data_IF_204532678458
#
_entry.id   IF_204532678458
#
_cell.length_a   1.000
_cell.length_b   1.000
_cell.length_c   1.000
_cell.angle_alpha   90.00
_cell.angle_beta   90.00
_cell.angle_gamma   90.00
#
_symmetry.space_group_name_H-M   'P 1'
#
loop_
_entity.id
_entity.type
_entity.pdbx_description
1 polymer ?
#
# COMPACT_ATOMS: atom_id res chain seq x y z
N UNK A 1 22.64 -38.10 26.51
CA UNK A 1 23.43 -37.68 24.81
C UNK A 1 22.10 -36.33 24.47
N UNK A 2 23.24 -35.32 23.92
CA UNK A 2 22.01 -34.08 23.77
C UNK A 2 22.37 -34.32 22.05
N UNK A 3 20.94 -34.30 21.97
CA UNK A 3 20.36 -34.33 20.35
C UNK A 3 21.77 -32.78 19.30
N UNK A 4 21.88 -34.22 18.25
CA UNK A 4 22.63 -33.13 17.39
C UNK A 4 22.34 -32.12 16.87
N UNK A 5 20.76 -32.04 16.91
CA UNK A 5 19.85 -31.16 16.19
C UNK A 5 19.93 -29.58 16.85
N UNK A 6 19.71 -30.03 18.46
CA UNK A 6 19.91 -28.90 19.17
C UNK A 6 21.42 -28.13 19.62
N UNK A 7 22.56 -28.97 19.56
CA UNK A 7 23.44 -28.82 19.42
C UNK A 7 23.95 -27.83 18.19
N UNK A 8 23.22 -27.95 16.87
CA UNK A 8 23.52 -26.73 15.66
C UNK A 8 22.62 -25.84 15.94
N UNK A 9 21.90 -25.87 16.35
CA UNK A 9 20.84 -25.00 16.58
C UNK A 9 21.75 -23.97 17.76
N UNK A 10 22.39 -24.30 18.66
CA UNK A 10 22.89 -23.46 19.60
C UNK A 10 23.71 -22.79 18.85
N UNK A 11 24.96 -23.67 18.29
CA UNK A 11 25.82 -23.12 17.15
C UNK A 11 25.94 -21.64 16.34
N UNK A 12 24.26 -22.30 15.80
CA UNK A 12 24.23 -21.05 14.85
C UNK A 12 23.69 -19.76 15.81
N UNK A 13 23.20 -20.34 16.84
CA UNK A 13 22.70 -18.76 17.47
C UNK A 13 23.85 -18.22 18.00
N UNK A 14 24.76 -18.99 19.16
CA UNK A 14 25.86 -18.49 18.95
C UNK A 14 26.60 -17.67 17.69
N UNK A 15 27.02 -17.86 16.90
CA UNK A 15 26.91 -17.61 15.26
C UNK A 15 26.82 -16.16 14.79
N UNK A 16 25.33 -15.98 15.18
CA UNK A 16 24.32 -15.50 14.82
C UNK A 16 24.48 -13.94 15.70
N UNK A 17 25.05 -14.07 16.74
CA UNK A 17 24.81 -13.04 17.95
C UNK A 17 26.33 -12.73 17.76
N UNK A 18 27.61 -13.49 17.72
CA UNK A 18 28.55 -13.05 16.80
C UNK A 18 28.55 -12.29 15.45
N UNK A 19 27.80 -12.30 14.89
CA UNK A 19 27.50 -11.52 13.53
C UNK A 19 26.95 -10.10 13.75
N UNK A 20 26.28 -10.16 14.97
CA UNK A 20 25.11 -9.13 15.00
C UNK A 20 26.39 -8.10 16.05
N UNK A 21 27.06 -8.86 16.31
CA UNK A 21 28.09 -7.66 17.13
C UNK A 21 29.34 -7.29 16.46
N UNK A 22 29.66 -7.89 15.36
CA UNK A 22 30.40 -7.43 14.11
C UNK A 22 29.65 -6.22 13.26
N UNK A 23 28.54 -6.15 12.95
CA UNK A 23 27.99 -5.42 12.53
C UNK A 23 28.10 -3.84 13.14
N UNK A 24 27.24 -4.12 14.33
CA UNK A 24 27.83 -2.99 15.57
C UNK A 24 28.82 -2.28 15.62
N UNK A 25 29.75 -2.89 15.83
CA UNK A 25 31.44 -2.83 15.56
C UNK A 25 31.73 -1.96 14.37
N UNK A 26 31.27 -2.56 13.01
CA UNK A 26 31.64 -1.35 11.96
C UNK A 26 30.48 -0.47 11.54
N UNK A 27 29.46 -0.18 12.58
CA UNK A 27 28.42 0.76 12.10
C UNK A 27 29.67 2.04 13.60
N UNK A 28 29.58 0.88 14.28
CA UNK A 28 30.10 2.27 15.44
C UNK A 28 31.95 3.10 15.18
N UNK A 29 32.72 2.18 14.04
CA UNK A 29 34.09 2.79 14.33
C UNK A 29 33.73 4.11 12.70
N UNK A 30 34.20 5.08 13.90
CA UNK A 30 34.45 6.78 13.02
C UNK A 30 35.05 6.86 11.28
N UNK A 31 34.39 7.77 10.70
CA UNK A 31 35.01 7.90 9.52
C UNK A 31 36.49 8.16 9.49
N UNK A 32 37.43 7.97 9.53
CA UNK A 32 38.43 8.43 8.81
C UNK A 32 39.45 7.41 8.22
N UNK A 33 38.77 6.76 7.61
CA UNK A 33 39.87 5.85 6.49
C UNK A 33 39.18 5.26 5.57
N UNK A 34 39.28 5.15 4.39
CA UNK A 34 39.22 4.96 3.25
C UNK A 34 37.85 4.26 2.64
N UNK A 35 37.06 4.85 1.58
CA UNK A 35 36.55 3.80 0.95
C UNK A 35 36.01 2.48 1.00
N UNK A 36 34.92 1.94 1.67
CA UNK A 36 34.84 0.64 1.96
C UNK A 36 35.09 -0.45 0.46
N UNK A 37 36.08 -0.85 0.42
CA UNK A 37 35.89 -2.15 -0.83
C UNK A 37 34.35 -2.83 -0.67
N UNK A 38 34.12 -2.98 -1.84
CA UNK A 38 32.65 -3.94 -1.71
C UNK A 38 33.33 -5.51 -1.83
N UNK A 39 33.20 -5.74 -0.17
CA UNK A 39 33.65 -7.61 -0.18
C UNK A 39 33.35 -7.59 1.68
N UNK A 40 33.30 -7.13 2.41
CA UNK A 40 33.67 -7.50 3.63
C UNK A 40 31.74 -7.36 4.59
N UNK A 41 31.05 -6.56 3.82
CA UNK A 41 29.78 -6.17 4.57
C UNK A 41 28.93 -7.29 3.73
N UNK A 42 29.44 -7.28 2.28
CA UNK A 42 28.39 -8.30 1.41
C UNK A 42 28.75 -9.73 2.36
N UNK A 43 29.74 -9.96 2.28
CA UNK A 43 29.88 -11.60 2.68
C UNK A 43 29.07 -11.35 4.26
N UNK A 44 29.36 -10.88 5.28
CA UNK A 44 28.50 -10.51 6.60
C UNK A 44 27.08 -10.94 6.37
N UNK A 45 26.29 -10.05 5.48
CA UNK A 45 24.88 -9.81 5.51
C UNK A 45 24.44 -11.52 4.47
N UNK A 46 25.78 -11.94 3.52
CA UNK A 46 24.90 -13.14 3.02
C UNK A 46 25.34 -14.11 3.87
N UNK A 47 26.36 -14.52 4.97
CA UNK A 47 26.21 -15.02 5.60
C UNK A 47 25.00 -15.36 6.92
N UNK A 48 24.87 -14.19 7.14
CA UNK A 48 23.87 -13.92 7.93
C UNK A 48 22.56 -14.42 7.52
N UNK A 49 21.89 -14.38 6.08
CA UNK A 49 20.87 -14.84 5.51
C UNK A 49 20.97 -16.39 4.77
N UNK A 50 22.05 -16.89 4.79
CA UNK A 50 22.57 -18.36 4.58
C UNK A 50 22.26 -18.80 6.09
N UNK A 51 22.63 -18.28 7.72
CA UNK A 51 22.44 -19.27 8.58
C UNK A 51 20.91 -18.91 8.87
N UNK A 52 20.12 -17.94 8.50
CA UNK A 52 18.17 -17.70 8.66
C UNK A 52 17.90 -18.83 8.22
N UNK A 53 18.35 -18.69 6.62
CA UNK A 53 17.68 -19.88 5.97
C UNK A 53 18.13 -21.22 6.19
N UNK A 54 19.01 -21.94 6.66
CA UNK A 54 19.05 -22.75 7.49
C UNK A 54 18.46 -23.28 9.05
N UNK A 55 18.45 -22.05 9.70
CA UNK A 55 17.30 -22.51 10.97
C UNK A 55 16.00 -22.47 10.51
N UNK A 56 15.23 -22.00 9.37
CA UNK A 56 14.31 -21.97 8.54
C UNK A 56 13.82 -22.89 8.53
N UNK A 57 14.57 -24.02 7.27
CA UNK A 57 14.77 -25.07 6.84
C UNK A 57 14.95 -26.30 8.20
N UNK A 58 15.39 -25.62 9.02
CA UNK A 58 14.76 -26.91 10.58
C UNK A 58 13.52 -26.71 11.53
N UNK A 59 13.06 -25.32 11.06
CA UNK A 59 11.69 -25.45 11.44
C UNK A 59 10.76 -26.05 10.70
N UNK A 60 10.76 -25.58 9.63
CA UNK A 60 9.95 -26.55 8.54
C UNK A 60 9.85 -27.76 8.63
N UNK A 61 11.04 -28.42 8.86
CA UNK A 61 11.18 -29.93 9.16
C UNK A 61 10.40 -30.46 10.23
N UNK A 62 10.54 -29.49 11.45
CA UNK A 62 9.76 -29.61 12.69
C UNK A 62 8.25 -29.63 12.61
N UNK A 63 7.31 -28.39 11.77
CA UNK A 63 6.12 -28.56 11.57
C UNK A 63 5.87 -28.80 9.91
N UNK A 64 5.60 -29.86 9.44
CA UNK A 64 5.93 -30.26 8.11
C UNK A 64 4.44 -30.90 7.65
N UNK A 65 3.37 -30.21 8.17
CA UNK A 65 1.75 -30.01 7.45
C UNK A 65 1.37 -28.71 6.84
N UNK A 66 1.80 -27.82 7.03
CA UNK A 66 1.35 -26.88 6.56
C UNK A 66 2.22 -25.02 5.93
N UNK A 67 2.99 -25.71 5.37
CA UNK A 67 4.06 -24.03 5.51
C UNK A 67 4.38 -24.65 4.06
N UNK A 68 4.03 -24.84 2.94
CA UNK A 68 4.31 -24.14 1.87
C UNK A 68 3.75 -22.92 1.42
N UNK A 69 4.10 -21.81 2.60
CA UNK A 69 4.22 -20.21 2.59
C UNK A 69 5.07 -19.83 0.94
N UNK A 70 4.85 -19.38 -0.37
CA UNK A 70 5.19 -18.76 -1.39
C UNK A 70 6.84 -18.05 -0.50
N UNK A 71 6.65 -17.67 0.37
CA UNK A 71 7.80 -16.38 1.04
C UNK A 71 6.99 -15.32 0.63
N UNK A 72 6.22 -14.78 -0.18
CA UNK A 72 5.87 -13.59 -0.55
C UNK A 72 5.42 -12.74 0.20
N UNK A 73 5.93 -11.14 0.87
CA UNK A 73 5.18 -10.60 1.68
C UNK A 73 5.02 -9.41 0.79
N UNK A 74 3.59 -8.47 0.94
CA UNK A 74 2.33 -7.96 0.25
C UNK A 74 2.21 -7.34 1.77
N UNK A 75 2.68 -5.87 1.19
CA UNK A 75 2.57 -4.63 2.04
C UNK A 75 1.35 -3.54 1.37
N UNK A 76 0.35 -3.53 2.28
CA UNK A 76 -0.67 -2.04 1.85
C UNK A 76 -0.90 -0.90 2.53
N UNK A 77 -0.80 0.35 2.11
CA UNK A 77 -1.36 1.24 3.17
C UNK A 77 -2.11 2.45 2.01
N UNK A 78 -2.62 2.99 2.64
CA UNK A 78 -3.32 4.41 1.97
C UNK A 78 -2.97 5.67 2.47
N UNK A 79 -1.89 6.32 1.88
CA UNK A 79 -1.34 7.11 2.28
C UNK A 79 -2.14 8.43 2.22
N UNK A 80 -2.02 9.85 3.00
CA UNK A 80 -3.96 10.48 2.75
C UNK A 80 -3.43 11.28 1.48
N UNK A 81 -2.74 11.47 0.79
CA UNK A 81 -2.27 12.51 -0.39
C UNK A 81 -2.24 11.93 -1.80
N UNK A 82 -1.97 10.54 -1.97
CA UNK A 82 -1.89 9.77 -2.94
C UNK A 82 -2.95 8.64 -3.18
N UNK A 83 -3.09 8.16 -4.00
CA UNK A 83 -3.68 6.90 -4.65
C UNK A 83 -3.08 5.43 -3.31
N UNK A 84 -3.79 4.50 -2.54
CA UNK A 84 -3.60 3.44 -2.31
C UNK A 84 -2.41 3.07 -2.84
N UNK A 85 -1.54 2.48 -2.07
CA UNK A 85 -0.21 2.05 -2.57
C UNK A 85 0.06 0.44 -1.99
N UNK A 86 0.52 -0.24 -2.46
CA UNK A 86 0.88 -1.63 -2.55
C UNK A 86 2.84 -2.21 -2.54
N UNK A 87 2.80 -2.65 -1.74
CA UNK A 87 4.41 -3.07 -2.15
C UNK A 87 4.36 -5.01 -2.26
N UNK A 88 4.76 -5.58 -3.40
CA UNK A 88 4.73 -6.93 -3.36
C UNK A 88 6.36 -7.32 -3.29
N UNK A 89 6.88 -8.37 -2.42
CA UNK A 89 7.90 -8.94 -2.65
C UNK A 89 7.74 -10.55 -2.91
N UNK A 90 8.56 -10.61 -3.39
CA UNK A 90 8.40 -12.65 -4.46
C UNK A 90 9.41 -12.78 -4.00
N UNK A 91 9.80 -13.43 -4.35
CA UNK A 91 10.96 -14.63 -4.31
C UNK A 91 11.36 -14.81 -5.95
N UNK A 92 12.29 -14.84 -6.53
CA UNK A 92 12.13 -15.42 -7.96
C UNK A 92 12.27 -16.82 -7.94
N UNK A 93 12.55 -17.43 -9.13
CA UNK A 93 11.80 -18.73 -9.22
C UNK A 93 13.50 -19.62 -8.90
N UNK A 94 14.50 -19.42 -8.95
CA UNK A 94 15.67 -19.84 -8.83
C UNK A 94 16.19 -19.45 -7.25
N UNK A 95 15.48 -18.53 -6.47
CA UNK A 95 15.77 -18.86 -5.00
C UNK A 95 16.84 -17.74 -4.37
N UNK A 96 17.67 -17.27 -5.47
CA UNK A 96 18.81 -16.45 -5.26
C UNK A 96 18.51 -14.71 -5.28
N UNK A 97 17.22 -14.23 -5.89
CA UNK A 97 17.20 -13.44 -6.30
C UNK A 97 15.98 -13.14 -5.89
N UNK A 98 15.47 -11.67 -5.45
CA UNK A 98 14.07 -11.25 -4.83
C UNK A 98 13.43 -9.94 -5.91
N UNK A 99 11.73 -10.38 -6.29
CA UNK A 99 11.43 -9.23 -6.82
C UNK A 99 10.94 -7.83 -6.24
N UNK A 100 11.21 -6.76 -6.17
CA UNK A 100 10.05 -5.50 -5.53
C UNK A 100 9.48 -4.97 -6.21
N UNK A 101 7.67 -4.99 -6.29
CA UNK A 101 6.91 -4.50 -7.10
C UNK A 101 6.55 -3.45 -6.44
N UNK A 102 6.15 -2.24 -6.55
CA UNK A 102 5.29 -0.96 -5.67
C UNK A 102 4.12 -0.66 -7.20
N UNK A 103 3.37 -0.58 -7.18
CA UNK A 103 2.21 -0.81 -7.52
C UNK A 103 1.23 0.55 -7.13
N UNK A 104 0.60 1.38 -7.53
CA UNK A 104 -0.46 2.29 -7.21
C UNK A 104 -1.92 2.14 -7.67
N UNK A 105 -2.99 2.08 -6.96
CA UNK A 105 -4.43 2.14 -7.37
C UNK A 105 -4.78 3.58 -8.69
N UNK A 106 -5.29 3.15 -9.40
CA UNK A 106 -6.12 3.63 -10.36
C UNK A 106 -7.71 3.73 -10.37
N UNK A 107 -8.33 3.47 -9.31
CA UNK A 107 -9.57 3.53 -9.00
C UNK A 107 -10.23 1.99 -9.64
N UNK A 108 -9.49 1.69 -10.92
CA UNK A 108 -10.07 0.31 -11.20
C UNK A 108 -8.91 -0.94 -11.11
N UNK A 109 -8.03 -0.90 -10.71
CA UNK A 109 -6.68 -1.96 -10.68
C UNK A 109 -5.63 -1.23 -10.00
N UNK A 110 -4.53 -2.07 -9.62
CA UNK A 110 -3.32 -1.90 -9.13
C UNK A 110 -2.14 -1.79 -10.37
N UNK A 111 -1.77 -0.34 -10.98
CA UNK A 111 -0.69 -0.29 -11.95
C UNK A 111 0.63 -0.34 -11.25
N UNK A 112 1.96 -0.77 -11.61
CA UNK A 112 2.87 -1.17 -11.76
C UNK A 112 3.70 0.10 -11.63
N UNK A 113 4.22 0.55 -10.63
CA UNK A 113 4.94 1.91 -10.95
C UNK A 113 6.40 1.52 -11.00
N UNK A 114 6.99 0.76 -10.11
CA UNK A 114 8.39 0.76 -10.17
C UNK A 114 8.53 -1.34 -10.21
N UNK A 115 9.48 -1.39 -10.69
CA UNK A 115 9.88 -2.91 -10.34
C UNK A 115 11.38 -2.94 -10.31
N UNK A 116 12.24 -3.66 -9.29
CA UNK A 116 13.31 -3.80 -9.25
C UNK A 116 13.94 -5.56 -8.89
N UNK A 117 14.74 -6.07 -8.83
CA UNK A 117 15.04 -7.07 -8.68
C UNK A 117 16.51 -7.12 -7.57
N UNK A 118 16.25 -7.82 -6.32
CA UNK A 118 16.92 -7.51 -5.15
C UNK A 118 17.69 -8.82 -5.23
N UNK A 119 19.40 -8.61 -5.20
CA UNK A 119 20.10 -9.50 -4.61
C UNK A 119 21.13 -9.76 -3.54
N UNK A 120 20.55 -8.77 -3.09
CA UNK A 120 21.32 -8.69 -1.89
C UNK A 120 20.21 -8.75 -0.25
N UNK A 121 19.71 -9.45 -0.07
CA UNK A 121 18.75 -10.41 0.95
C UNK A 121 19.09 -10.37 2.02
N UNK A 122 19.70 -9.24 2.89
CA UNK A 122 19.81 -9.33 4.47
C UNK A 122 19.15 -10.02 5.42
N UNK A 123 17.98 -9.83 5.60
CA UNK A 123 17.28 -10.28 5.99
C UNK A 123 15.87 -11.30 5.56
N UNK A 124 15.74 -12.55 5.67
CA UNK A 124 14.31 -13.21 5.24
C UNK A 124 13.45 -13.50 6.49
N UNK A 125 11.97 -12.60 6.09
CA UNK A 125 11.36 -13.12 7.11
C UNK A 125 10.62 -14.58 7.45
N UNK A 126 10.04 -15.27 8.21
CA UNK A 126 9.95 -16.39 8.02
C UNK A 126 8.58 -16.98 7.80
N UNK A 127 8.73 -17.53 6.20
CA UNK A 127 6.90 -17.67 5.87
C UNK A 127 5.79 -17.95 6.83
N UNK A 128 4.87 -17.17 6.67
CA UNK A 128 3.97 -17.10 7.34
C UNK A 128 3.77 -16.11 8.24
N UNK A 129 3.11 -14.55 7.19
CA UNK A 129 2.36 -13.57 7.58
C UNK A 129 1.29 -14.37 8.21
N UNK A 130 0.96 -14.22 9.17
CA UNK A 130 -0.40 -14.53 10.36
C UNK A 130 -1.41 -13.27 9.95
N UNK A 131 -1.09 -12.48 8.83
CA UNK A 131 -1.75 -10.96 8.31
C UNK A 131 -2.65 -11.51 7.35
N UNK A 132 -4.28 -11.13 7.56
CA UNK A 132 -5.36 -11.46 6.29
C UNK A 132 -4.55 -10.71 4.94
N UNK A 133 -4.74 -11.46 4.21
CA UNK A 133 -4.24 -10.57 2.34
C UNK A 133 -5.05 -9.54 2.60
N UNK A 134 -3.99 -8.23 2.21
CA UNK A 134 -4.83 -6.91 2.13
C UNK A 134 -5.88 -7.28 0.98
N UNK A 135 -6.79 -6.65 1.49
CA UNK A 135 -8.12 -6.43 0.87
C UNK A 135 -7.83 -4.95 -0.37
N UNK A 136 -8.40 -5.64 -1.83
CA UNK A 136 -7.85 -4.40 -2.48
C UNK A 136 -9.00 -3.41 -1.90
N UNK A 137 -8.77 -1.79 -2.01
CA UNK A 137 -9.30 -0.93 -2.21
C UNK A 137 -10.92 -0.64 -3.20
N UNK A 138 -12.02 -0.66 -2.74
CA UNK A 138 -12.86 -0.04 -3.67
C UNK A 138 -12.79 0.53 -4.81
N UNK A 139 -13.46 0.17 -6.10
CA UNK A 139 -13.29 0.53 -7.48
C UNK A 139 -13.90 1.92 -7.57
N UNK A 140 -13.15 2.99 -8.34
CA UNK A 140 -14.00 3.72 -8.70
C UNK A 140 -15.75 3.86 -9.19
N UNK A 141 -15.93 2.36 -10.14
CA UNK A 141 -17.32 2.44 -10.42
C UNK A 141 -18.05 1.51 -9.23
N UNK A 142 -17.73 1.14 -8.32
CA UNK A 142 -18.30 0.51 -6.97
C UNK A 142 -18.93 1.53 -6.22
N UNK A 143 -17.70 2.62 -5.97
CA UNK A 143 -18.12 4.02 -5.37
C UNK A 143 -19.44 4.66 -5.78
N UNK A 144 -18.78 4.92 -7.29
CA UNK A 144 -20.27 5.26 -7.87
C UNK A 144 -21.81 4.96 -7.98
N UNK A 145 -21.63 3.13 -7.98
CA UNK A 145 -22.52 2.51 -8.06
C UNK A 145 -23.65 2.90 -6.45
N UNK A 146 -22.53 3.04 -5.16
CA UNK A 146 -23.35 3.45 -4.13
C UNK A 146 -24.18 4.66 -4.11
N UNK A 147 -23.34 5.77 -4.54
CA UNK A 147 -24.20 7.19 -4.34
C UNK A 147 -25.13 7.36 -5.63
N UNK A 148 -25.00 6.51 -6.76
CA UNK A 148 -26.44 6.56 -7.86
C UNK A 148 -27.67 6.29 -7.01
N UNK A 149 -28.45 6.91 -7.88
CA UNK A 149 -29.97 7.03 -7.15
C UNK A 149 -30.20 6.99 -5.42
N UNK A 150 -28.94 7.37 -4.92
CA UNK A 150 -29.41 8.35 -3.53
C UNK A 150 -29.81 9.11 -3.04
N UNK A 151 -29.55 10.34 -4.78
CA UNK A 151 -30.35 11.76 -4.34
C UNK A 151 -31.51 11.66 -3.50
N UNK A 152 -32.51 11.18 -4.42
CA UNK A 152 -34.25 11.30 -3.61
C UNK A 152 -34.24 11.19 -2.01
N UNK A 153 -32.99 10.15 -1.75
CA UNK A 153 -33.03 10.34 -0.08
C UNK A 153 -32.63 11.32 0.62
N UNK A 154 -33.27 11.80 1.85
CA UNK A 154 -33.25 13.06 2.77
C UNK A 154 -31.63 13.18 2.69
N UNK A 155 -30.95 12.13 3.14
CA UNK A 155 -29.59 12.22 3.40
C UNK A 155 -28.74 11.52 2.23
N UNK A 156 -28.59 11.84 1.31
CA UNK A 156 -28.00 11.33 0.08
C UNK A 156 -26.27 10.97 0.39
N UNK A 157 -26.10 9.64 -0.13
CA UNK A 157 -24.08 9.30 -0.26
C UNK A 157 -23.29 10.15 -1.44
N UNK A 158 -22.70 10.64 -1.12
CA UNK A 158 -21.67 11.45 -1.55
C UNK A 158 -20.11 10.59 -1.13
N UNK A 159 -19.38 11.22 -2.64
CA UNK A 159 -17.72 10.79 -2.50
C UNK A 159 -17.73 12.01 -2.27
N UNK A 160 -16.62 11.50 -1.03
CA UNK A 160 -15.51 12.59 -0.65
C UNK A 160 -14.19 12.30 -0.55
N UNK A 161 -13.36 13.30 -1.08
CA UNK A 161 -12.26 13.30 -1.60
C UNK A 161 -11.40 14.34 -0.74
N UNK A 162 -10.09 13.83 0.51
CA UNK A 162 -9.98 14.50 1.16
C UNK A 162 -8.78 15.55 0.92
N UNK A 163 -9.05 16.62 1.38
CA UNK A 163 -8.14 17.66 1.55
C UNK A 163 -7.41 17.57 1.68
N UNK A 164 -6.33 16.21 0.43
CA UNK A 164 -4.67 15.95 1.60
C UNK A 164 -4.35 16.29 0.30
N UNK A 165 -3.83 17.80 -0.09
CA UNK A 165 -2.60 18.17 -1.16
C UNK A 165 -3.15 19.49 -1.78
N UNK A 166 -4.66 20.11 -1.80
CA UNK A 166 -5.02 21.33 -1.75
C UNK A 166 -5.70 21.49 -0.69
N UNK A 167 -6.21 23.25 -0.58
CA UNK A 167 -7.06 23.52 0.43
C UNK A 167 -8.29 22.98 0.75
N UNK A 168 -8.78 21.98 -0.59
CA UNK A 168 -9.76 21.92 -1.00
C UNK A 168 -10.65 20.93 -0.89
N UNK A 169 -11.83 20.39 -0.12
CA UNK A 169 -12.71 19.36 -0.25
C UNK A 169 -12.95 18.97 -1.15
N UNK A 170 -12.91 18.34 -2.04
CA UNK A 170 -14.01 17.78 -3.36
C UNK A 170 -14.77 16.66 -2.21
N UNK A 171 -16.16 17.67 -3.32
CA UNK A 171 -17.36 16.18 -2.90
C UNK A 171 -18.13 15.75 -4.42
N UNK A 172 -18.51 14.77 -4.81
CA UNK A 172 -18.45 14.20 -5.78
C UNK A 172 -20.25 13.39 -5.79
N UNK A 173 -21.43 14.23 -6.01
CA UNK A 173 -22.45 13.88 -6.16
C UNK A 173 -23.12 13.32 -6.91
N UNK A 174 -24.13 12.39 -7.47
CA UNK A 174 -25.02 11.98 -8.37
C UNK A 174 -26.14 12.22 -8.64
N UNK A 175 -26.36 13.29 -8.75
CA UNK A 175 -27.71 14.20 -9.13
C UNK A 175 -28.42 13.30 -10.39
N UNK A 176 -29.52 12.72 -10.25
CA UNK A 176 -30.25 11.75 -11.57
C UNK A 176 -29.27 11.54 -12.42
N UNK A 177 -28.70 10.68 -11.82
CA UNK A 177 -27.36 10.18 -12.68
C UNK A 177 -26.30 10.69 -13.50
N UNK A 178 -26.34 12.22 -13.11
CA UNK A 178 -25.41 12.70 -13.91
C UNK A 178 -24.38 13.22 -12.27
N UNK A 179 -23.20 13.13 -12.74
CA UNK A 179 -22.23 13.47 -11.85
C UNK A 179 -21.36 14.79 -11.79
N UNK A 180 -22.01 14.99 -10.49
CA UNK A 180 -21.75 16.50 -10.09
C UNK A 180 -20.29 16.78 -9.17
N UNK A 181 -19.44 17.04 -9.65
CA UNK A 181 -18.36 17.84 -8.82
C UNK A 181 -18.21 19.14 -8.10
N UNK A 182 -18.05 19.14 -7.05
CA UNK A 182 -17.88 20.34 -6.30
C UNK A 182 -16.37 20.78 -5.18
N UNK A 183 -15.84 21.30 -5.43
CA UNK A 183 -15.03 22.27 -4.22
C UNK A 183 -15.66 22.53 -3.50
N UNK A 184 -15.44 22.82 -1.65
CA UNK A 184 -15.95 23.06 -0.35
C UNK A 184 -16.03 24.76 -0.84
N UNK A 185 -14.77 25.02 -1.37
CA UNK A 185 -15.01 26.43 -1.59
C UNK A 185 -15.16 27.33 -2.76
N UNK A 186 -15.20 26.38 -3.58
CA UNK A 186 -15.69 26.55 -5.10
C UNK A 186 -17.54 27.07 -5.05
N UNK A 187 -17.42 28.04 -5.76
CA UNK A 187 -19.13 28.60 -6.28
C UNK A 187 -19.84 27.85 -6.85
N UNK A 188 -19.21 26.90 -7.80
CA UNK A 188 -19.43 26.63 -8.84
C UNK A 188 -19.36 24.55 -8.58
N UNK A 189 -20.62 24.24 -9.13
CA UNK A 189 -19.93 22.62 -9.54
C UNK A 189 -19.89 22.61 -10.90
N UNK A 190 -18.75 21.47 -11.72
CA UNK A 190 -18.94 21.14 -13.25
C UNK A 190 -19.43 19.52 -12.91
N UNK A 191 -20.18 19.23 -14.44
CA UNK A 191 -20.32 17.83 -14.37
C UNK A 191 -19.34 16.97 -15.10
N UNK A 192 -19.11 15.95 -14.65
CA UNK A 192 -17.89 15.16 -14.95
C UNK A 192 -19.23 13.95 -15.71
N UNK A 193 -18.22 14.01 -16.59
CA UNK A 193 -18.42 13.21 -18.25
C UNK A 193 -17.56 12.15 -18.53
N UNK A 194 -16.33 12.19 -17.93
CA UNK A 194 -15.59 11.58 -18.24
C UNK A 194 -14.78 10.42 -17.40
N UNK A 195 -14.25 9.88 -17.07
CA UNK A 195 -13.56 8.52 -16.49
C UNK A 195 -11.94 9.40 -15.93
N UNK A 196 -11.62 9.70 -16.93
CA UNK A 196 -10.88 10.62 -17.59
C UNK A 196 -10.43 11.39 -16.23
N UNK A 197 -11.16 12.46 -15.98
CA UNK A 197 -11.70 13.41 -15.06
C UNK A 197 -11.47 12.72 -13.39
N UNK A 198 -12.03 11.47 -13.05
CA UNK A 198 -11.78 10.70 -11.50
C UNK A 198 -11.03 10.52 -11.41
N UNK A 199 -9.75 9.56 -12.17
CA UNK A 199 -8.86 9.15 -12.33
C UNK A 199 -7.61 10.47 -11.72
N UNK A 200 -7.55 11.49 -12.50
CA UNK A 200 -7.25 12.81 -12.41
C UNK A 200 -7.33 13.07 -11.01
N UNK A 201 -8.63 12.76 -10.71
CA UNK A 201 -8.90 13.62 -8.92
C UNK A 201 -8.76 12.39 -8.37
N UNK A 202 -9.10 10.96 -8.75
CA UNK A 202 -8.16 10.18 -7.29
C UNK A 202 -6.64 10.33 -7.48
N UNK A 203 -5.48 10.61 -8.16
CA UNK A 203 -4.28 11.02 -8.50
C UNK A 203 -3.69 11.83 -7.49
N UNK A 204 -4.75 13.17 -7.67
CA UNK A 204 -4.54 14.22 -6.97
C UNK A 204 -4.61 14.27 -5.53
N UNK A 205 -6.26 13.65 -5.11
CA UNK A 205 -6.49 13.97 -3.63
C UNK A 205 -6.95 12.42 -3.02
N UNK A 206 -6.12 11.24 -3.37
CA UNK A 206 -6.15 9.84 -3.31
C UNK A 206 -7.68 9.32 -3.15
N UNK A 207 -7.89 8.30 -2.29
CA UNK A 207 -8.88 7.26 -2.64
C UNK A 207 -10.20 8.28 -2.03
N UNK A 208 -11.18 8.22 -2.50
CA UNK A 208 -12.44 9.11 -2.21
C UNK A 208 -13.09 7.99 -1.31
N UNK A 209 -13.60 8.61 -0.33
CA UNK A 209 -14.60 7.74 0.61
C UNK A 209 -16.16 8.05 0.80
N UNK A 210 -17.11 7.01 0.59
CA UNK A 210 -18.42 7.24 0.98
C UNK A 210 -18.81 7.93 1.95
N UNK A 211 -19.37 9.27 2.16
CA UNK A 211 -19.97 9.77 3.16
C UNK A 211 -21.75 10.45 2.86
N UNK A 212 -22.19 10.64 4.05
CA UNK A 212 -23.41 11.32 3.83
C UNK A 212 -23.27 12.69 4.06
N UNK A 213 -23.99 13.49 2.91
CA UNK A 213 -23.99 14.57 2.70
C UNK A 213 -23.89 15.59 4.02
N UNK A 214 -24.72 15.16 4.87
CA UNK A 214 -25.24 15.98 6.16
C UNK A 214 -24.07 16.28 6.67
N UNK A 215 -23.02 15.24 6.81
CA UNK A 215 -21.25 15.39 7.20
C UNK A 215 -20.39 15.74 6.71
N UNK A 216 -20.96 16.32 5.07
CA UNK A 216 -20.18 17.48 4.68
C UNK A 216 -20.73 19.29 4.89
N UNK A 217 -20.12 19.97 4.66
CA UNK A 217 -19.94 21.32 4.33
C UNK A 217 -21.14 22.05 3.42
N UNK A 218 -21.42 20.81 2.07
CA UNK A 218 -21.93 21.27 1.43
C UNK A 218 -23.39 20.64 1.54
N UNK A 219 -24.16 21.08 1.17
CA UNK A 219 -25.70 21.08 1.36
C UNK A 219 -26.31 21.08 -0.49
N UNK A 220 -27.68 20.14 -0.55
CA UNK A 220 -28.04 19.92 -2.16
C UNK A 220 -28.11 20.97 -3.22
N UNK A 221 -28.30 22.32 -2.17
CA UNK A 221 -28.79 23.46 -3.19
C UNK A 221 -27.19 23.80 -3.97
N UNK A 222 -26.22 23.42 -3.28
CA UNK A 222 -24.82 23.41 -3.99
C UNK A 222 -24.60 22.90 -4.68
N UNK A 223 -25.77 21.61 -5.39
CA UNK A 223 -25.53 20.96 -6.36
C UNK A 223 -26.37 20.87 -7.68
N UNK A 224 -27.72 21.73 -7.32
CA UNK A 224 -28.77 22.06 -8.04
C UNK A 224 -28.43 22.94 -8.61
N UNK A 225 -28.79 23.33 -9.71
CA UNK A 225 -28.84 24.50 -10.35
C UNK A 225 -29.89 25.67 -9.83
N UNK A 226 -30.43 26.71 -8.92
CA UNK A 226 -30.97 26.77 -8.42
C UNK A 226 -32.04 26.90 -9.74
N UNK A 227 -33.19 27.24 -9.26
CA UNK A 227 -34.32 27.27 -9.95
C UNK A 227 -34.69 28.75 -10.76
N UNK A 228 -34.24 28.53 -12.47
CA UNK A 228 -34.06 29.69 -12.94
C UNK A 228 -35.69 30.00 -12.65
N UNK A 229 -35.87 31.02 -12.05
CA UNK A 229 -37.00 31.89 -12.33
C UNK A 229 -37.04 32.01 -14.09
N UNK A 230 -38.48 30.91 -14.49
CA UNK A 230 -38.80 31.51 -15.48
C UNK A 230 -39.85 32.75 -15.52
N UNK A 231 -38.94 33.95 -15.02
CA UNK A 231 -39.35 35.30 -15.89
C UNK A 231 -39.79 35.25 -17.06
N UNK A 232 -40.57 34.62 -17.59
CA UNK A 232 -42.10 34.91 -18.68
C UNK A 232 -41.43 36.26 -18.93
N UNK A 233 -41.36 36.44 -20.45
CA UNK A 233 -41.83 38.05 -20.99
C UNK A 233 -41.66 37.45 -22.26
#
# INVERSE_FOLDING_TARGET
MTDPQAHALAVLRDVDARLHGLFEAVENTDETAATPAPGPLGVLRRARSQIDAARFAQHCRADDESLRGDGSCILQWTPRRTPPRRLVLEPDSDGDSWTRRELEWTGAGWRTCRRDTIRDVAISAPAGPRYPAPVDPPTLDALLALIRGTWTNPDPDVLVFDTAGTTEQGVLVAVEDELRYRAADSHQWYTITNEEELSHHLQQQGQPVVQSLSETSLRRQHFTPSPLTNDRE
#
